data_IF_631232307912
#
_entry.id   IF_631232307912
#
_cell.length_a   1.000
_cell.length_b   1.000
_cell.length_c   1.000
_cell.angle_alpha   90.00
_cell.angle_beta   90.00
_cell.angle_gamma   90.00
#
_symmetry.space_group_name_H-M   'P 1'
#
loop_
_entity.id
_entity.type
_entity.pdbx_description
1 polymer ?
#
# COMPACT_ATOMS: atom_id res chain seq x y z
N UNK A 1 16.90 41.93 -2.78
CA UNK A 1 17.48 42.46 -1.67
C UNK A 1 17.38 41.06 -0.99
N UNK A 2 16.10 40.55 -0.46
CA UNK A 2 16.46 39.75 0.77
C UNK A 2 17.20 38.39 0.18
N UNK A 3 16.64 37.76 -0.84
CA UNK A 3 17.45 36.76 -1.62
C UNK A 3 18.77 37.28 -2.02
N UNK A 4 19.59 37.97 -2.39
CA UNK A 4 20.64 38.46 -2.60
C UNK A 4 21.30 38.34 -1.24
N UNK A 5 20.94 39.49 -0.60
CA UNK A 5 21.33 39.00 1.71
C UNK A 5 21.21 37.61 1.93
N UNK A 6 20.62 36.73 1.56
CA UNK A 6 20.82 35.43 1.57
C UNK A 6 21.58 34.53 1.13
N UNK A 7 21.83 34.96 -0.07
CA UNK A 7 23.39 34.23 -0.93
C UNK A 7 24.50 34.58 -0.28
N UNK A 8 24.47 35.55 0.24
CA UNK A 8 25.80 36.38 0.58
C UNK A 8 25.79 35.59 1.82
N UNK A 9 25.17 35.65 2.55
CA UNK A 9 25.33 34.47 4.24
C UNK A 9 25.45 33.81 3.65
N UNK A 10 25.18 32.88 2.41
CA UNK A 10 25.29 31.22 2.51
C UNK A 10 26.94 31.12 1.86
N UNK A 11 27.00 32.18 1.07
CA UNK A 11 28.40 32.34 0.51
C UNK A 11 29.19 32.57 1.31
N UNK A 12 29.84 33.36 2.65
CA UNK A 12 29.80 33.28 4.17
C UNK A 12 29.73 32.37 4.74
N UNK A 13 28.91 31.34 4.77
CA UNK A 13 28.70 30.30 6.48
C UNK A 13 29.79 29.25 5.52
N UNK A 14 30.62 28.92 7.19
CA UNK A 14 31.65 27.71 6.85
C UNK A 14 30.98 26.27 6.32
N UNK A 15 32.27 25.72 5.63
CA UNK A 15 32.09 24.67 5.30
C UNK A 15 30.85 23.36 6.51
N UNK A 16 31.32 23.78 7.52
CA UNK A 16 30.30 22.99 8.95
C UNK A 16 29.11 23.79 9.11
N UNK A 17 28.80 24.42 8.50
CA UNK A 17 27.26 25.36 8.66
C UNK A 17 26.83 25.04 7.47
N UNK A 18 27.12 25.15 6.34
CA UNK A 18 26.37 24.08 5.08
C UNK A 18 26.32 22.49 5.17
N UNK A 19 26.81 22.25 5.68
CA UNK A 19 26.54 20.61 6.00
C UNK A 19 25.68 20.42 6.71
N UNK A 20 25.80 21.07 7.80
CA UNK A 20 24.26 20.70 9.34
C UNK A 20 23.17 21.39 8.42
N UNK A 21 23.09 22.63 7.71
CA UNK A 21 22.10 22.75 7.19
C UNK A 21 21.28 21.95 6.24
N UNK A 22 22.24 21.26 5.12
CA UNK A 22 21.96 20.11 4.10
C UNK A 22 21.40 19.12 5.28
N UNK A 23 22.00 18.71 6.25
CA UNK A 23 21.70 17.18 6.79
C UNK A 23 20.34 17.74 7.16
N UNK A 24 19.92 18.87 8.05
CA UNK A 24 18.70 19.06 8.51
C UNK A 24 17.57 19.47 7.56
N UNK A 25 17.46 20.17 6.22
CA UNK A 25 16.78 20.18 5.25
C UNK A 25 16.55 18.49 4.48
N UNK A 26 17.16 17.87 4.83
CA UNK A 26 17.05 16.52 4.52
C UNK A 26 16.49 15.51 5.39
N UNK A 27 16.58 15.67 6.47
CA UNK A 27 15.69 15.22 7.62
C UNK A 27 14.33 15.63 7.50
N UNK A 28 13.93 17.14 7.18
CA UNK A 28 13.05 17.69 7.24
C UNK A 28 11.94 17.11 6.24
N UNK A 29 12.63 17.39 4.65
CA UNK A 29 11.97 16.34 3.25
C UNK A 29 11.75 15.43 3.71
N UNK A 30 11.99 14.57 3.98
CA UNK A 30 12.25 13.08 4.52
C UNK A 30 10.85 12.80 5.35
N UNK A 31 10.98 13.41 6.45
CA UNK A 31 10.31 13.50 7.50
C UNK A 31 8.89 13.43 6.76
N UNK A 32 8.73 14.89 6.31
CA UNK A 32 7.55 15.05 5.05
C UNK A 32 7.13 13.99 4.23
N UNK A 33 8.15 13.50 3.85
CA UNK A 33 7.73 12.65 2.39
C UNK A 33 7.50 11.25 2.67
N UNK A 34 8.02 10.72 4.23
CA UNK A 34 7.45 9.63 4.91
C UNK A 34 5.81 9.40 5.51
N UNK A 35 5.66 11.05 6.17
CA UNK A 35 4.58 11.19 6.71
C UNK A 35 3.64 10.93 5.66
N UNK A 36 3.73 11.88 4.62
CA UNK A 36 2.88 11.52 3.61
C UNK A 36 2.54 10.11 3.19
N UNK A 37 3.58 9.29 2.65
CA UNK A 37 3.50 8.05 2.55
C UNK A 37 2.79 6.66 3.63
N UNK A 38 2.52 7.12 4.63
CA UNK A 38 2.00 6.35 5.74
C UNK A 38 0.55 7.23 5.83
N UNK A 39 0.26 8.74 5.82
CA UNK A 39 -1.40 8.59 5.68
C UNK A 39 -1.57 8.29 4.23
N UNK A 40 -0.97 7.93 2.87
CA UNK A 40 -1.64 7.52 2.59
C UNK A 40 -1.60 5.75 2.63
N UNK A 41 -1.22 4.79 3.32
CA UNK A 41 -1.22 3.40 3.67
C UNK A 41 -2.26 3.54 4.65
N UNK A 42 -2.35 4.27 5.51
CA UNK A 42 -3.60 3.92 6.44
C UNK A 42 -4.73 4.57 5.99
N UNK A 43 -5.19 5.29 4.63
CA UNK A 43 -6.21 5.39 3.95
C UNK A 43 -6.38 4.25 3.38
N UNK A 44 -5.13 3.22 2.36
CA UNK A 44 -5.54 2.18 2.24
C UNK A 44 -5.99 0.92 3.06
N UNK A 45 -5.63 0.99 3.90
CA UNK A 45 -5.96 -0.04 4.99
C UNK A 45 -7.33 0.46 4.93
N UNK A 46 -7.75 1.27 5.67
CA UNK A 46 -9.38 1.71 5.64
C UNK A 46 -10.45 1.39 5.02
N UNK A 47 -9.86 2.07 3.32
CA UNK A 47 -10.53 1.80 2.18
C UNK A 47 -10.59 0.26 1.79
N UNK A 48 -9.90 -0.80 1.80
CA UNK A 48 -9.51 -2.25 2.20
C UNK A 48 -10.57 -2.71 3.38
N UNK A 49 -10.68 -2.24 4.38
CA UNK A 49 -11.42 -2.51 5.61
C UNK A 49 -13.14 -2.32 5.19
N UNK A 50 -13.17 -0.89 4.87
CA UNK A 50 -14.59 -0.87 4.52
C UNK A 50 -15.37 -1.43 3.33
N UNK A 51 -14.45 -2.03 2.32
CA UNK A 51 -14.86 -2.83 1.34
C UNK A 51 -15.29 -4.39 1.73
N UNK A 52 -14.29 -4.67 2.24
CA UNK A 52 -14.69 -5.99 3.23
C UNK A 52 -15.98 -6.01 4.24
N UNK A 53 -16.63 -5.06 5.02
CA UNK A 53 -17.54 -4.64 5.57
C UNK A 53 -18.42 -4.71 4.61
N UNK A 54 -18.65 -3.40 3.48
CA UNK A 54 -19.43 -3.66 2.49
C UNK A 54 -19.77 -5.15 1.76
N UNK A 55 -18.91 -5.10 1.49
CA UNK A 55 -18.68 -7.15 0.63
C UNK A 55 -19.31 -8.29 1.58
N UNK A 56 -18.81 -8.16 2.78
CA UNK A 56 -19.75 -9.10 3.96
C UNK A 56 -21.50 -8.32 4.15
N UNK A 57 -21.90 -7.66 3.91
CA UNK A 57 -22.87 -6.97 4.43
C UNK A 57 -24.08 -7.14 2.93
N UNK A 58 -23.63 -7.03 1.59
CA UNK A 58 -24.19 -7.71 0.37
C UNK A 58 -23.63 -8.77 0.26
N UNK A 59 -22.99 -9.62 0.69
CA UNK A 59 -23.16 -10.95 0.94
C UNK A 59 -24.10 -11.76 1.82
N UNK A 60 -24.55 -11.11 2.72
CA UNK A 60 -25.48 -11.92 3.68
C UNK A 60 -26.81 -11.07 3.08
N UNK A 61 -27.28 -10.37 2.56
CA UNK A 61 -28.39 -10.01 2.10
C UNK A 61 -28.16 -10.72 0.87
N UNK A 62 -27.49 -11.37 -0.25
CA UNK A 62 -27.77 -12.08 -1.22
C UNK A 62 -28.00 -13.67 -0.78
N UNK A 63 -27.44 -14.18 0.11
CA UNK A 63 -27.59 -15.52 0.55
C UNK A 63 -28.79 -15.85 0.62
N UNK A 64 -29.68 -15.11 1.52
CA UNK A 64 -31.19 -15.27 1.95
C UNK A 64 -31.90 -15.15 0.33
N UNK A 65 -31.69 -14.92 -0.62
CA UNK A 65 -32.56 -14.51 -1.97
C UNK A 65 -32.00 -15.55 -2.69
N UNK A 66 -30.98 -15.76 -2.67
CA UNK A 66 -31.05 -17.06 -3.79
C UNK A 66 -30.84 -17.99 -3.36
N UNK A 67 -31.14 -19.27 -4.28
CA UNK A 67 -31.33 -20.70 -3.82
C UNK A 67 -30.01 -21.31 -4.21
N UNK A 68 -29.17 -20.59 -4.85
CA UNK A 68 -28.11 -21.40 -5.85
C UNK A 68 -27.23 -22.23 -4.25
N UNK A 69 -26.60 -22.89 -3.88
CA UNK A 69 -25.57 -23.70 -3.00
C UNK A 69 -24.64 -23.02 -3.44
N UNK A 70 -24.00 -23.73 -4.89
CA UNK A 70 -22.52 -22.32 -5.03
C UNK A 70 -22.50 -21.15 -4.96
N UNK A 71 -23.41 -20.43 -5.21
CA UNK A 71 -22.70 -18.86 -4.88
C UNK A 71 -22.87 -18.44 -3.44
N UNK A 72 -23.70 -19.77 -2.33
CA UNK A 72 -23.75 -19.55 -1.45
C UNK A 72 -22.06 -20.05 -0.65
N UNK A 73 -21.23 -20.86 -1.52
CA UNK A 73 -20.37 -20.67 -1.53
C UNK A 73 -19.11 -20.26 -1.57
N UNK A 74 -19.76 -19.43 -2.87
CA UNK A 74 -18.60 -18.53 -3.08
C UNK A 74 -18.58 -17.06 -2.34
N UNK A 75 -19.87 -17.05 -1.62
CA UNK A 75 -19.76 -15.65 -0.79
C UNK A 75 -19.26 -16.38 0.47
N UNK A 76 -19.31 -17.18 1.33
CA UNK A 76 -18.65 -17.82 2.29
C UNK A 76 -17.01 -17.36 2.04
N UNK A 77 -16.53 -17.90 0.31
CA UNK A 77 -15.11 -17.65 0.61
C UNK A 77 -14.29 -16.77 0.16
N UNK A 78 -14.86 -15.32 -0.37
CA UNK A 78 -15.11 -14.50 -0.46
C UNK A 78 -15.01 -13.77 1.39
N UNK A 79 -16.14 -13.91 2.23
CA UNK A 79 -16.08 -13.54 2.91
C UNK A 79 -14.41 -13.87 4.03
N UNK A 80 -13.86 -15.42 3.93
CA UNK A 80 -12.79 -15.82 4.43
C UNK A 80 -11.81 -14.97 3.78
N UNK A 81 -11.59 -14.22 2.32
CA UNK A 81 -10.42 -14.15 2.06
C UNK A 81 -10.74 -12.58 2.52
N UNK A 82 -11.42 -12.08 2.34
CA UNK A 82 -11.43 -10.53 3.26
C UNK A 82 -11.15 -10.63 4.58
N UNK A 83 -11.39 -11.64 5.12
CA UNK A 83 -10.50 -11.92 6.97
C UNK A 83 -9.16 -11.72 6.60
N UNK A 84 -8.72 -12.81 5.33
CA UNK A 84 -6.99 -12.93 4.91
C UNK A 84 -6.60 -11.62 5.10
N UNK A 85 -7.21 -10.76 3.88
CA UNK A 85 -6.59 -9.42 3.47
C UNK A 85 -6.31 -8.37 4.52
N UNK A 86 -7.40 -8.51 5.56
CA UNK A 86 -7.73 -7.95 6.76
C UNK A 86 -6.31 -8.44 7.60
N UNK A 87 -5.93 -9.67 8.10
CA UNK A 87 -4.94 -10.31 9.06
C UNK A 87 -3.59 -9.39 7.93
N UNK A 88 -3.47 -10.09 6.82
CA UNK A 88 -2.43 -9.39 6.19
C UNK A 88 -1.92 -7.62 5.94
N UNK A 89 -3.06 -6.98 5.56
CA UNK A 89 -2.48 -5.85 6.06
C UNK A 89 -2.24 -5.17 7.34
N UNK A 90 -2.97 -5.81 8.69
CA UNK A 90 -2.46 -5.55 9.83
C UNK A 90 -0.79 -6.04 10.30
N UNK A 91 -0.58 -7.02 9.59
CA UNK A 91 1.11 -7.21 9.27
C UNK A 91 1.75 -6.64 9.11
N UNK A 92 1.89 -6.22 8.07
CA UNK A 92 2.64 -4.60 7.37
C UNK A 92 2.87 -3.81 8.91
N UNK A 93 1.90 -3.20 9.25
CA UNK A 93 1.30 -2.34 10.60
C UNK A 93 2.44 -2.53 11.52
N UNK A 94 2.56 -3.86 11.73
CA UNK A 94 4.02 -4.04 13.13
C UNK A 94 4.99 -3.85 13.17
N UNK A 95 5.64 -3.24 11.37
CA UNK A 95 6.72 -2.46 11.30
C UNK A 95 6.64 -1.25 11.48
N UNK A 96 5.47 -0.31 11.60
CA UNK A 96 5.73 0.89 11.58
C UNK A 96 5.98 1.03 12.62
N UNK A 97 7.32 2.22 12.36
CA UNK A 97 8.11 3.45 13.21
C UNK A 97 7.23 3.82 14.47
N UNK A 98 7.83 3.74 16.10
CA UNK A 98 6.98 4.30 17.03
C UNK A 98 7.76 6.26 16.56
N UNK A 99 6.84 6.88 17.16
CA UNK A 99 7.15 8.65 17.15
C UNK A 99 8.11 8.60 18.54
N UNK A 100 8.09 7.82 19.35
CA UNK A 100 8.90 7.70 20.71
C UNK A 100 10.50 7.34 20.67
N UNK A 101 10.95 6.92 19.50
CA UNK A 101 12.14 6.27 19.10
C UNK A 101 13.12 7.64 20.08
N UNK A 102 13.77 7.21 20.80
CA UNK A 102 14.61 7.90 21.70
C UNK A 102 15.58 8.77 20.51
N UNK A 103 16.11 7.81 19.77
CA UNK A 103 17.49 7.62 18.82
C UNK A 103 16.45 8.00 16.89
N UNK A 104 17.04 9.04 16.81
CA UNK A 104 16.46 9.35 14.90
C UNK A 104 17.44 8.26 14.42
N UNK A 105 18.41 7.79 14.65
CA UNK A 105 19.28 6.79 13.56
C UNK A 105 18.42 5.50 13.55
N UNK A 106 17.91 5.41 14.93
CA UNK A 106 17.09 3.77 15.06
C UNK A 106 15.91 4.11 14.27
N UNK A 107 15.14 5.73 14.33
CA UNK A 107 13.93 5.73 13.68
C UNK A 107 14.19 5.42 11.88
N UNK A 108 15.41 6.27 11.97
CA UNK A 108 15.38 5.60 9.92
C UNK A 108 15.67 4.18 9.60
N UNK A 109 16.83 3.31 10.83
CA UNK A 109 16.70 1.78 10.34
C UNK A 109 15.36 1.68 10.56
N UNK A 110 14.22 1.63 11.25
CA UNK A 110 13.07 0.98 11.29
C UNK A 110 12.20 1.34 10.46
N UNK A 111 12.39 2.77 9.82
CA UNK A 111 11.03 3.12 8.54
C UNK A 111 12.13 2.57 7.66
N UNK A 112 13.32 2.13 7.26
CA UNK A 112 14.18 1.51 5.86
C UNK A 112 13.33 0.12 6.40
N UNK A 113 12.98 -0.13 7.22
CA UNK A 113 12.33 -1.85 7.15
C UNK A 113 11.30 -2.03 6.44
N UNK A 114 10.34 -0.43 7.44
CA UNK A 114 8.69 -0.59 7.08
C UNK A 114 8.90 -0.38 5.50
N UNK A 115 9.44 0.44 5.04
CA UNK A 115 9.89 0.11 3.76
C UNK A 115 9.89 -0.55 2.58
N UNK A 116 10.80 -1.71 2.97
CA UNK A 116 11.11 -2.87 2.47
C UNK A 116 9.96 -4.17 2.59
N UNK A 117 9.80 -3.93 4.07
CA UNK A 117 8.25 -5.05 4.05
C UNK A 117 6.97 -4.24 3.03
N UNK A 118 6.77 -2.71 2.85
CA UNK A 118 5.83 -2.66 1.86
C UNK A 118 6.20 -2.39 0.42
N UNK A 119 7.87 -2.82 0.54
CA UNK A 119 8.16 -3.00 -1.15
C UNK A 119 7.48 -4.12 -1.48
N UNK A 120 7.74 -5.51 -0.92
CA UNK A 120 7.56 -6.70 -0.94
C UNK A 120 5.91 -6.62 -0.71
N UNK A 121 5.33 -6.66 0.15
CA UNK A 121 3.83 -6.59 0.20
C UNK A 121 3.55 -6.40 -1.29
N UNK A 122 3.51 -4.73 -1.88
CA UNK A 122 3.36 -4.31 -2.81
C UNK A 122 3.60 -5.41 -4.25
N UNK A 123 4.64 -5.83 -4.34
CA UNK A 123 5.22 -6.54 -5.39
C UNK A 123 4.86 -8.20 -5.29
N UNK A 124 4.29 -8.74 -4.14
CA UNK A 124 3.81 -9.62 -4.17
C UNK A 124 2.03 -9.73 -4.31
N UNK A 125 1.59 -8.65 -4.21
CA UNK A 125 0.17 -7.99 -4.04
C UNK A 125 -0.71 -9.29 -5.22
N UNK A 126 -0.47 -9.40 -6.55
CA UNK A 126 -1.06 -10.31 -7.19
C UNK A 126 -1.14 -11.63 -6.54
N UNK A 127 0.00 -12.06 -6.12
CA UNK A 127 -0.60 -13.29 -5.67
C UNK A 127 -1.43 -13.69 -4.42
N UNK A 128 -1.57 -13.23 -3.74
CA UNK A 128 -2.27 -12.84 -2.60
C UNK A 128 -3.49 -12.18 -2.19
N UNK A 129 -3.48 -10.80 -2.78
CA UNK A 129 -4.39 -10.09 -3.32
C UNK A 129 -5.55 -10.42 -4.29
N UNK A 130 -4.94 -10.63 -5.41
CA UNK A 130 -5.68 -10.83 -7.30
C UNK A 130 -6.11 -12.54 -7.11
N UNK A 131 -4.96 -13.29 -7.23
CA UNK A 131 -4.90 -14.62 -7.60
C UNK A 131 -5.94 -15.09 -6.85
N UNK A 132 -6.74 -15.14 -5.50
CA UNK A 132 -7.57 -16.13 -5.03
C UNK A 132 -8.88 -15.62 -5.31
N UNK A 133 -9.14 -14.36 -5.67
CA UNK A 133 -10.20 -13.68 -6.69
C UNK A 133 -10.55 -14.92 -7.66
N UNK A 134 -10.11 -15.14 -8.34
CA UNK A 134 -10.33 -15.45 -9.59
C UNK A 134 -10.86 -17.04 -9.16
N UNK A 135 -10.51 -18.01 -8.75
CA UNK A 135 -11.28 -19.38 -8.12
C UNK A 135 -12.97 -18.75 -7.52
N UNK A 136 -12.71 -17.87 -6.66
CA UNK A 136 -13.82 -17.62 -6.24
C UNK A 136 -14.85 -17.02 -7.39
N UNK A 137 -14.54 -16.15 -8.45
CA UNK A 137 -15.55 -15.73 -9.30
C UNK A 137 -15.25 -17.04 -10.41
N UNK A 138 -15.06 -17.72 -10.71
CA UNK A 138 -15.47 -18.53 -11.67
C UNK A 138 -16.14 -19.65 -11.12
N UNK A 139 -16.31 -19.99 -9.69
CA UNK A 139 -17.44 -20.63 -8.94
C UNK A 139 -18.76 -19.71 -8.80
N UNK A 140 -19.10 -18.48 -8.92
CA UNK A 140 -20.10 -17.54 -8.63
C UNK A 140 -20.58 -17.65 -9.88
N UNK A 141 -19.60 -17.56 -10.81
CA UNK A 141 -19.82 -17.34 -12.39
C UNK A 141 -20.89 -18.92 -12.85
N UNK A 142 -20.04 -19.96 -12.52
CA UNK A 142 -20.87 -21.52 -13.15
C UNK A 142 -22.00 -21.94 -11.72
N UNK A 143 -22.29 -21.15 -10.62
CA UNK A 143 -23.47 -21.15 -10.08
C UNK A 143 -24.46 -20.02 -10.78
N UNK A 144 -24.38 -19.59 -11.34
CA UNK A 144 -25.55 -18.41 -11.85
C UNK A 144 -25.80 -18.48 -14.19
N UNK A 145 -24.70 -19.18 -14.51
CA UNK A 145 -24.33 -19.61 -15.92
C UNK A 145 -25.63 -19.67 -16.48
N UNK A 146 -26.65 -20.33 -15.87
CA UNK A 146 -27.77 -20.68 -16.76
C UNK A 146 -28.98 -19.59 -16.99
N UNK A 147 -29.38 -18.73 -15.61
CA UNK A 147 -29.57 -17.67 -15.41
C UNK A 147 -29.29 -16.53 -16.06
N UNK A 148 -28.02 -15.89 -15.73
CA UNK A 148 -27.46 -14.76 -16.57
C UNK A 148 -26.75 -14.86 -17.97
N UNK A 149 -27.02 -13.82 -18.53
CA UNK A 149 -26.77 -14.09 -20.23
C UNK A 149 -25.39 -14.38 -20.36
N UNK A 150 -24.92 -14.81 -21.04
CA UNK A 150 -23.40 -14.98 -20.90
C UNK A 150 -22.44 -14.13 -21.87
N UNK A 151 -22.81 -13.15 -22.33
CA UNK A 151 -22.17 -11.48 -22.63
C UNK A 151 -22.24 -11.07 -21.30
N UNK A 152 -22.92 -11.12 -20.25
CA UNK A 152 -22.58 -10.56 -18.73
C UNK A 152 -21.10 -11.60 -18.10
N UNK A 153 -21.35 -13.06 -18.02
CA UNK A 153 -20.02 -13.59 -17.94
C UNK A 153 -18.93 -12.99 -18.42
N UNK A 154 -18.59 -13.09 -19.93
CA UNK A 154 -18.19 -12.97 -20.47
C UNK A 154 -17.11 -11.39 -19.86
N UNK A 155 -17.99 -10.46 -20.01
CA UNK A 155 -17.60 -8.91 -19.43
C UNK A 155 -17.34 -9.10 -18.16
N UNK A 156 -17.97 -9.66 -17.80
CA UNK A 156 -16.95 -9.33 -15.85
C UNK A 156 -16.05 -10.46 -15.72
N UNK A 157 -15.80 -11.25 -16.71
CA UNK A 157 -14.69 -11.89 -16.07
C UNK A 157 -13.53 -11.17 -16.79
N UNK A 158 -13.62 -10.62 -18.29
CA UNK A 158 -12.58 -9.65 -18.71
C UNK A 158 -12.56 -8.66 -17.91
N UNK A 159 -13.58 -7.81 -17.30
CA UNK A 159 -13.19 -6.53 -16.62
C UNK A 159 -12.48 -6.91 -15.42
N UNK A 160 -12.22 -8.71 -14.46
CA UNK A 160 -11.59 -9.12 -13.67
C UNK A 160 -10.30 -9.32 -13.78
N UNK A 161 -10.27 -9.73 -15.06
CA UNK A 161 -8.73 -10.01 -15.69
C UNK A 161 -7.83 -8.41 -16.30
N UNK A 162 -8.56 -7.67 -16.59
CA UNK A 162 -8.10 -5.96 -17.09
C UNK A 162 -8.00 -5.01 -15.60
N UNK A 163 -8.80 -5.11 -14.31
CA UNK A 163 -8.47 -4.97 -13.14
C UNK A 163 -7.37 -5.46 -12.70
N UNK A 164 -6.74 -6.92 -12.57
CA UNK A 164 -6.41 -7.47 -11.81
C UNK A 164 -4.47 -6.94 -12.65
N UNK A 165 -4.94 -7.18 -13.89
CA UNK A 165 -3.45 -6.44 -14.43
C UNK A 165 -3.42 -4.86 -14.43
N UNK A 166 -4.24 -3.95 -14.04
CA UNK A 166 -4.07 -2.90 -14.07
C UNK A 166 -3.44 -2.42 -12.52
N UNK A 167 -3.61 -3.39 -11.57
CA UNK A 167 -3.60 -3.05 -10.34
C UNK A 167 -2.01 -3.66 -10.14
N UNK A 168 -1.48 -4.42 -10.47
CA UNK A 168 -0.07 -5.25 -11.05
C UNK A 168 0.88 -3.90 -11.35
N UNK A 169 0.31 -2.78 -11.98
CA UNK A 169 1.01 -2.36 -12.87
C UNK A 169 1.24 -1.07 -11.94
N UNK A 170 0.18 -0.71 -11.67
CA UNK A 170 0.23 0.62 -10.91
C UNK A 170 0.82 0.30 -9.24
N UNK A 171 0.61 -1.02 -8.84
CA UNK A 171 1.47 -1.42 -7.43
C UNK A 171 3.22 -1.56 -8.08
N UNK A 172 3.38 -1.51 -9.14
CA UNK A 172 4.53 -1.90 -9.72
C UNK A 172 5.26 -0.24 -9.82
N UNK A 173 4.80 0.35 -10.59
CA UNK A 173 4.52 1.82 -10.52
C UNK A 173 4.78 2.81 -9.34
N UNK A 174 3.99 1.91 -8.04
CA UNK A 174 4.35 3.25 -6.93
C UNK A 174 5.26 2.30 -6.39
N UNK A 175 5.93 1.04 -6.50
CA UNK A 175 7.53 0.73 -6.02
C UNK A 175 8.18 1.75 -6.16
N UNK A 176 8.29 1.78 -7.82
CA UNK A 176 9.31 2.29 -8.28
C UNK A 176 9.45 3.87 -7.87
N UNK A 177 8.49 4.41 -8.32
CA UNK A 177 8.29 5.71 -7.66
C UNK A 177 8.06 6.66 -6.69
N UNK A 178 7.91 5.92 -5.91
CA UNK A 178 7.06 6.27 -4.40
C UNK A 178 8.11 5.49 -3.68
N UNK A 179 8.21 4.31 -3.30
CA UNK A 179 9.10 3.28 -2.63
C UNK A 179 10.60 3.19 -2.96
N UNK A 180 11.21 2.74 -4.27
CA UNK A 180 12.33 2.82 -4.00
C UNK A 180 13.15 4.33 -4.22
N UNK A 181 12.98 5.23 -4.34
CA UNK A 181 13.80 6.47 -4.17
C UNK A 181 13.60 6.85 -2.37
N UNK A 182 12.50 6.53 -1.71
CA UNK A 182 12.50 7.29 -0.36
C UNK A 182 13.70 5.57 1.02
N UNK A 183 13.50 4.65 0.37
CA UNK A 183 14.86 3.95 0.89
C UNK A 183 15.97 4.52 0.38
N UNK A 184 16.40 4.91 -0.79
CA UNK A 184 18.00 5.29 -1.32
C UNK A 184 18.09 6.74 -0.22
N UNK A 185 16.96 7.55 -0.34
CA UNK A 185 17.10 8.77 0.79
C UNK A 185 17.46 8.77 2.20
N UNK A 186 16.40 7.38 3.12
CA UNK A 186 16.72 6.63 4.30
C UNK A 186 18.54 6.56 4.38
N UNK A 187 18.65 5.57 3.25
CA UNK A 187 20.16 5.02 3.58
C UNK A 187 21.16 5.93 3.31
N UNK A 188 21.07 7.10 2.86
CA UNK A 188 22.16 8.03 2.56
C UNK A 188 21.94 9.02 3.54
N UNK A 189 20.75 9.20 4.25
CA UNK A 189 20.80 9.70 5.93
C UNK A 189 21.46 9.31 7.05
N UNK A 190 20.84 8.01 6.90
CA UNK A 190 22.05 6.80 7.95
C UNK A 190 23.32 7.02 7.64
N UNK A 191 24.06 6.94 6.50
CA UNK A 191 25.27 7.10 6.18
C UNK A 191 25.86 8.51 6.25
N UNK A 192 25.12 9.76 6.21
CA UNK A 192 25.52 11.28 6.57
C UNK A 192 25.72 11.57 8.48
N UNK A 193 25.02 10.40 8.78
CA UNK A 193 24.70 10.34 9.96
C UNK A 193 25.66 9.42 11.46
N UNK A 194 25.55 9.04 10.75
CA UNK A 194 26.96 7.48 10.72
C UNK A 194 28.32 8.34 10.48
N UNK A 195 28.87 8.85 10.00
CA UNK A 195 29.60 10.00 9.32
C UNK A 195 30.26 10.86 10.63
#
# INVERSE_FOLDING_TARGET
MIEDELVKIWQSSSNQERVKFEKSKLMIELQSSLGRLHRWWKYMELFEVALAIFGVLVGVFVIFKVPFVLLKIAIALIVILAIYLIIKYKGVRRFKPSDLEENYLDYLKKNRQYLEVQKKFLKTYLYWGILPVYPIMILANIAVWEKVPIHFIVFNNVAAILVGIYGYFLNKKRVKNEIDPRIVRVDELIRKLQE
#
